data_IF_858772180084
#
_entry.id   IF_858772180084
#
_cell.length_a   1.000
_cell.length_b   1.000
_cell.length_c   1.000
_cell.angle_alpha   90.00
_cell.angle_beta   90.00
_cell.angle_gamma   90.00
#
_symmetry.space_group_name_H-M   'P 1'
#
loop_
_entity.id
_entity.type
_entity.pdbx_description
1 polymer ?
#
# COMPACT_ATOMS: atom_id res chain seq x y z
N UNK A 1 -7.23 20.23 5.33
CA UNK A 1 -6.61 19.37 4.15
C UNK A 1 -5.32 19.35 4.11
N UNK A 2 -4.59 20.61 4.36
CA UNK A 2 -3.37 20.58 3.88
C UNK A 2 -2.11 19.52 5.16
N UNK A 3 -2.97 19.82 6.12
CA UNK A 3 -2.63 18.28 7.35
C UNK A 3 -3.11 16.77 6.80
N UNK A 4 -3.13 16.60 5.62
CA UNK A 4 -3.21 15.40 5.33
C UNK A 4 -1.60 14.73 4.29
N UNK A 5 -0.89 16.07 3.89
CA UNK A 5 0.06 15.32 3.14
C UNK A 5 0.89 16.14 3.69
N UNK A 6 1.40 15.98 5.02
CA UNK A 6 1.67 16.65 5.77
C UNK A 6 2.67 15.56 6.67
N UNK A 7 4.35 15.35 6.75
CA UNK A 7 5.08 14.48 7.09
C UNK A 7 4.73 14.13 8.05
N UNK A 8 4.51 12.64 8.80
CA UNK A 8 4.36 11.78 10.04
C UNK A 8 5.50 11.00 10.49
N UNK A 9 5.36 10.32 11.40
CA UNK A 9 6.36 9.41 12.11
C UNK A 9 5.95 8.79 12.74
N UNK A 10 5.98 7.45 12.64
CA UNK A 10 6.06 5.94 13.26
C UNK A 10 6.77 5.17 13.71
N UNK A 11 7.26 5.36 14.95
CA UNK A 11 8.11 5.38 15.29
C UNK A 11 10.02 5.55 14.40
N UNK A 12 10.57 4.89 14.13
CA UNK A 12 11.46 5.41 13.24
C UNK A 12 11.26 5.63 11.90
N UNK A 13 10.05 5.86 11.38
CA UNK A 13 9.85 5.04 10.20
C UNK A 13 9.08 6.76 9.41
N UNK A 14 9.75 7.17 8.88
CA UNK A 14 9.03 8.38 8.03
C UNK A 14 8.04 8.23 7.28
N UNK A 15 6.91 8.97 7.08
CA UNK A 15 5.48 8.90 5.72
C UNK A 15 5.00 10.73 5.20
N UNK A 16 5.60 10.09 4.38
CA UNK A 16 5.50 11.17 3.61
C UNK A 16 4.09 12.06 3.63
N UNK A 17 2.86 11.21 4.01
CA UNK A 17 1.82 11.79 3.68
C UNK A 17 1.17 11.56 4.99
N UNK A 18 -0.55 11.15 5.08
CA UNK A 18 -0.95 10.54 6.44
C UNK A 18 -2.34 9.73 5.77
N UNK A 19 -1.95 9.36 4.25
CA UNK A 19 -2.42 8.16 3.57
C UNK A 19 -2.10 6.80 3.97
N UNK A 20 -2.84 5.86 4.17
CA UNK A 20 -2.86 4.50 4.71
C UNK A 20 -3.78 3.71 3.75
N UNK A 21 -3.33 2.58 2.85
CA UNK A 21 -4.09 1.33 2.55
C UNK A 21 -5.01 0.23 3.49
N UNK A 22 -5.65 0.31 3.42
CA UNK A 22 -6.04 -1.00 4.31
C UNK A 22 -5.96 -2.15 3.86
N UNK A 23 -5.65 -3.21 4.76
CA UNK A 23 -5.48 -4.86 4.82
C UNK A 23 -6.12 -5.29 3.82
N UNK A 24 -6.21 -5.05 3.17
CA UNK A 24 -7.76 -5.40 2.10
C UNK A 24 -7.03 -6.92 1.61
N UNK A 25 -8.08 -8.04 1.46
CA UNK A 25 -7.56 -8.96 1.06
C UNK A 25 -8.12 -9.37 -0.53
N UNK A 26 -6.83 -9.12 -1.32
CA UNK A 26 -7.05 -9.11 -3.01
C UNK A 26 -7.53 -10.27 -3.90
N UNK A 27 -7.53 -11.90 -2.96
CA UNK A 27 -7.65 -12.98 -3.79
C UNK A 27 -6.52 -13.47 -5.20
N UNK A 28 -5.54 -12.75 -4.91
CA UNK A 28 -4.37 -12.74 -5.73
C UNK A 28 -3.23 -13.81 -5.66
N UNK A 29 -3.10 -14.50 -3.90
CA UNK A 29 -2.35 -15.20 -4.05
C UNK A 29 -2.54 -16.65 -4.97
N UNK A 30 -1.27 -17.61 -4.78
CA UNK A 30 -1.34 -18.99 -5.14
C UNK A 30 -2.62 -20.10 -4.05
N UNK A 31 -3.03 -21.32 -4.07
CA UNK A 31 -3.60 -21.70 -3.27
C UNK A 31 -3.16 -22.10 -1.99
N UNK A 32 -1.46 -22.25 -1.84
CA UNK A 32 -0.53 -22.22 -1.21
C UNK A 32 -0.30 -21.12 -0.48
N UNK A 33 -0.49 -20.17 -0.67
CA UNK A 33 -0.52 -18.57 -0.23
C UNK A 33 0.67 -18.23 -0.60
N UNK A 34 1.25 -18.17 -1.83
CA UNK A 34 2.66 -17.78 -2.48
C UNK A 34 2.15 -16.55 -3.05
N UNK A 35 3.00 -15.35 -2.96
CA UNK A 35 2.99 -14.05 -3.70
C UNK A 35 3.07 -14.19 -5.37
N UNK A 36 2.56 -13.97 -5.66
CA UNK A 36 1.91 -13.48 -7.58
C UNK A 36 3.13 -12.86 -8.04
N UNK A 37 3.31 -12.82 -9.17
CA UNK A 37 3.98 -11.59 -10.00
C UNK A 37 2.68 -10.63 -10.14
N UNK A 38 1.11 -10.90 -10.44
CA UNK A 38 -0.29 -9.78 -10.06
C UNK A 38 -0.02 -9.14 -9.19
N UNK A 39 0.02 -10.00 -7.96
CA UNK A 39 -0.32 -8.94 -6.11
C UNK A 39 0.70 -8.53 -6.30
N UNK A 40 2.22 -8.39 -6.89
CA UNK A 40 3.45 -7.59 -6.76
C UNK A 40 3.03 -6.15 -7.81
N UNK A 41 2.50 -6.70 -8.75
CA UNK A 41 1.86 -5.55 -10.11
C UNK A 41 0.65 -4.58 -9.50
N UNK A 42 -0.06 -5.52 -8.70
CA UNK A 42 -1.03 -4.70 -7.92
C UNK A 42 -0.83 -3.76 -6.88
N UNK A 43 0.37 -4.12 -5.77
CA UNK A 43 0.58 -3.01 -5.06
C UNK A 43 1.97 -1.82 -5.29
N UNK A 44 2.67 -2.72 -6.80
CA UNK A 44 3.35 -1.54 -7.22
C UNK A 44 2.49 0.05 -7.67
N UNK A 45 1.36 -0.37 -8.04
CA UNK A 45 0.70 0.69 -9.16
C UNK A 45 0.26 1.12 -7.49
N UNK A 46 -0.63 0.55 -6.28
CA UNK A 46 -1.26 1.50 -5.71
C UNK A 46 -0.34 2.33 -5.01
N UNK A 47 1.35 1.36 -4.50
CA UNK A 47 2.15 2.35 -4.04
C UNK A 47 2.99 4.04 -5.04
N UNK A 48 2.72 3.43 -6.08
CA UNK A 48 2.54 4.83 -7.26
C UNK A 48 1.34 5.75 -7.60
N UNK A 49 0.14 5.74 -6.54
CA UNK A 49 -0.54 6.29 -6.58
C UNK A 49 -2.18 6.03 -7.75
N UNK A 50 -1.67 4.62 -8.06
CA UNK A 50 -2.80 4.13 -9.10
C UNK A 50 -4.27 3.74 -7.86
N UNK A 51 -5.04 4.13 -8.60
CA UNK A 51 -6.70 3.69 -7.93
C UNK A 51 -6.30 1.61 -8.02
N UNK A 52 -7.35 1.05 -7.22
CA UNK A 52 -7.75 -0.40 -7.93
C UNK A 52 -8.69 -0.57 -8.73
#
# INVERSE_FOLDING_TARGET
MKTLFEASRINGMELPNRFVRSATWEGMATAEGEVTPRLIETMTRLARGGSD
#
